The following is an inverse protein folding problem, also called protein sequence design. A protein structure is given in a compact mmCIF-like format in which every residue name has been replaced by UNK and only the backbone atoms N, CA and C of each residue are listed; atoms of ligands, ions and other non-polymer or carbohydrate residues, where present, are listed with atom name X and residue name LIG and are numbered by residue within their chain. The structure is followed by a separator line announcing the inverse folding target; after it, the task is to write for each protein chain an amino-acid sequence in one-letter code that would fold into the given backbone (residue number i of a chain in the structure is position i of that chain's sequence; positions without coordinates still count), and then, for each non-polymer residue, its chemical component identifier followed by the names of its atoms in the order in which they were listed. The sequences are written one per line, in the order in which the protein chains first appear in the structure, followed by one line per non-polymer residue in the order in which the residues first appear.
data_IF_558298480550
#
_entry.id   IF_558298480550
#
_cell.length_a   1.000
_cell.length_b   1.000
_cell.length_c   1.000
_cell.angle_alpha   90.00
_cell.angle_beta   90.00
_cell.angle_gamma   90.00
#
_symmetry.space_group_name_H-M   'P 1'
#
loop_
_entity.id
_entity.type
_entity.pdbx_description
1 polymer ?
#
# COMPACT_ATOMS: atom_id res chain seq x y z
N UNK A 1 9.91 -22.06 -8.45
CA UNK A 1 9.58 -22.46 -9.71
C UNK A 1 9.66 -21.82 -11.05
N UNK A 2 10.61 -20.46 -11.06
CA UNK A 2 11.27 -20.15 -12.00
C UNK A 2 10.88 -19.97 -13.90
N UNK A 3 9.83 -20.31 -13.30
CA UNK A 3 8.53 -20.04 -14.70
C UNK A 3 7.90 -18.30 -15.19
N UNK A 4 8.06 -17.29 -13.84
CA UNK A 4 8.35 -16.04 -14.72
C UNK A 4 9.56 -15.76 -13.88
N UNK A 5 9.77 -14.33 -14.55
CA UNK A 5 10.62 -13.16 -13.94
C UNK A 5 10.25 -12.03 -12.96
N UNK A 6 9.63 -11.99 -12.73
CA UNK A 6 9.42 -11.22 -11.53
C UNK A 6 8.58 -11.73 -10.52
N UNK A 7 9.26 -11.77 -9.10
CA UNK A 7 8.71 -12.13 -8.15
C UNK A 7 8.41 -11.26 -6.82
N UNK A 8 6.97 -11.52 -6.20
CA UNK A 8 6.63 -10.72 -4.89
C UNK A 8 6.26 -11.19 -3.95
N UNK A 9 6.34 -10.93 -3.02
CA UNK A 9 5.90 -11.85 -1.35
C UNK A 9 5.50 -10.93 -0.60
N UNK A 10 4.96 -11.68 0.31
CA UNK A 10 4.34 -11.17 1.45
C UNK A 10 5.32 -10.59 2.91
N UNK A 11 4.69 -9.31 3.14
CA UNK A 11 5.46 -8.59 4.23
C UNK A 11 4.31 -8.33 6.03
N UNK A 12 5.29 -8.44 6.43
CA UNK A 12 4.81 -8.69 7.71
C UNK A 12 5.28 -7.59 8.95
N UNK A 13 4.68 -6.95 9.98
CA UNK A 13 5.65 -5.63 10.14
C UNK A 13 5.67 -5.72 11.83
N UNK A 14 5.20 -7.42 12.90
CA UNK A 14 5.18 -7.03 14.12
C UNK A 14 5.98 -8.16 14.27
N UNK A 15 6.70 -8.72 13.29
CA UNK A 15 8.00 -9.70 13.68
C UNK A 15 8.98 -9.69 14.82
N UNK A 16 9.48 -8.31 14.50
CA UNK A 16 10.61 -7.82 15.49
C UNK A 16 10.05 -7.11 16.22
N UNK A 17 11.23 -6.01 16.91
CA UNK A 17 10.41 -5.18 18.35
C UNK A 17 10.05 -4.47 17.36
N UNK A 18 8.80 -3.93 18.26
CA UNK A 18 7.93 -3.23 17.24
C UNK A 18 8.48 -1.59 17.90
N UNK A 19 8.41 -0.96 16.82
CA UNK A 19 9.41 0.69 17.59
C UNK A 19 7.90 1.48 18.03
N UNK A 20 6.94 1.71 17.04
CA UNK A 20 5.43 2.50 17.04
C UNK A 20 4.71 1.73 16.80
N UNK A 21 3.61 1.36 17.83
CA UNK A 21 2.38 0.79 18.32
C UNK A 21 1.44 0.91 16.85
N UNK A 22 1.20 2.19 16.95
CA UNK A 22 0.44 3.21 15.81
C UNK A 22 0.69 3.05 14.29
N UNK A 23 1.86 2.96 14.09
CA UNK A 23 1.89 3.10 12.82
C UNK A 23 2.15 1.43 12.01
N UNK A 24 2.61 0.43 12.92
CA UNK A 24 2.73 -1.03 12.34
C UNK A 24 1.34 -1.25 12.43
N UNK A 25 0.05 -1.36 13.40
CA UNK A 25 -1.26 -1.41 13.58
C UNK A 25 -1.71 -0.69 12.30
N UNK A 26 -1.85 0.39 11.82
CA UNK A 26 -2.32 1.08 10.72
C UNK A 26 -1.62 0.31 9.19
N UNK A 27 -0.80 -0.29 9.56
CA UNK A 27 0.09 -0.95 8.34
C UNK A 27 -0.12 -2.39 8.49
N UNK A 28 -1.02 -2.91 9.29
CA UNK A 28 -0.94 -4.14 9.21
C UNK A 28 -2.30 -4.37 7.99
N UNK A 29 -3.09 -3.57 7.55
CA UNK A 29 -4.11 -3.56 6.28
C UNK A 29 -3.01 -4.02 5.45
N UNK A 30 -1.97 -3.94 4.86
CA UNK A 30 -0.92 -4.15 3.79
C UNK A 30 -0.75 -4.98 3.99
N UNK A 31 -0.52 -6.16 5.06
CA UNK A 31 -0.47 -7.35 5.02
C UNK A 31 -2.24 -8.44 4.53
N UNK A 32 -3.15 -7.82 4.88
CA UNK A 32 -4.28 -8.20 3.95
C UNK A 32 -4.37 -7.86 2.30
N UNK A 33 -4.00 -6.94 2.14
CA UNK A 33 -4.02 -6.35 0.52
C UNK A 33 -2.90 -6.96 -0.13
N UNK A 34 -1.94 -7.67 0.83
CA UNK A 34 -0.84 -8.39 0.23
C UNK A 34 -1.48 -10.01 -0.48
N UNK A 35 -1.83 -10.32 0.82
CA UNK A 35 -2.66 -12.15 0.91
C UNK A 35 -3.89 -12.34 -0.01
N UNK A 36 -4.34 -10.55 -0.13
CA UNK A 36 -6.05 -10.89 -1.03
C UNK A 36 -5.36 -10.18 -2.43
N UNK A 37 -5.26 -9.09 -2.42
CA UNK A 37 -5.19 -8.36 -3.82
C UNK A 37 -3.94 -8.64 -4.84
N UNK A 38 -3.16 -8.78 -4.04
CA UNK A 38 -1.36 -8.89 -4.74
C UNK A 38 -1.37 -10.47 -4.72
N UNK A 39 -1.58 -11.19 -4.25
CA UNK A 39 -1.99 -12.92 -4.38
C UNK A 39 -2.67 -13.11 -5.58
N UNK A 40 -4.00 -12.47 -5.29
CA UNK A 40 -4.73 -13.25 -6.46
C UNK A 40 -3.98 -12.56 -7.63
N UNK A 41 -3.39 -11.34 -8.13
CA UNK A 41 -3.17 -10.94 -9.00
C UNK A 41 -2.03 -11.37 -9.97
N UNK A 42 -1.15 -11.68 -8.67
CA UNK A 42 0.38 -12.38 -9.60
C UNK A 42 0.25 -13.92 -9.26
N UNK A 43 -0.85 -14.71 -8.78
CA UNK A 43 -1.10 -16.05 -8.46
C UNK A 43 -2.27 -16.62 -9.78
N UNK A 44 -2.65 -15.37 -10.29
CA UNK A 44 -4.23 -15.94 -11.21
C UNK A 44 -4.03 -15.49 -12.45
N UNK A 45 -3.10 -13.50 -12.78
CA UNK A 45 -3.44 -13.58 -13.66
C UNK A 45 -1.49 -13.23 -14.07
N UNK A 46 -0.44 -13.60 -13.53
CA UNK A 46 0.83 -13.36 -13.65
C UNK A 46 0.67 -11.57 -13.96
N UNK A 47 0.16 -10.52 -13.44
CA UNK A 47 0.84 -9.47 -14.31
C UNK A 47 0.56 -8.91 -13.01
N UNK A 48 0.87 -7.69 -13.06
CA UNK A 48 0.96 -6.24 -12.30
C UNK A 48 0.09 -5.50 -12.04
N UNK A 49 -1.50 -5.68 -11.98
CA UNK A 49 -2.73 -5.00 -12.37
C UNK A 49 -3.06 -4.22 -11.38
N UNK A 50 -2.91 -3.89 -10.49
CA UNK A 50 -3.18 -2.86 -9.53
C UNK A 50 -2.41 -2.37 -8.50
N UNK A 51 -1.02 -3.39 -7.93
CA UNK A 51 0.14 -2.28 -7.05
C UNK A 51 1.09 -3.48 -7.49
N UNK A 52 2.56 -2.94 -7.54
CA UNK A 52 3.77 -3.90 -7.36
C UNK A 52 4.56 -2.61 -5.93
N UNK A 53 4.77 -3.68 -5.19
CA UNK A 53 5.97 -3.24 -3.92
C UNK A 53 7.26 -3.52 -4.41
N UNK A 54 8.17 -2.43 -4.01
CA UNK A 54 9.67 -2.60 -3.92
C UNK A 54 10.18 -3.84 -2.93
N UNK A 55 9.14 -4.01 -1.65
CA UNK A 55 9.84 -4.77 -0.84
C UNK A 55 9.64 -6.40 -1.20
N UNK A 56 10.64 -7.10 -1.04
CA UNK A 56 10.50 -8.53 -1.03
C UNK A 56 10.11 -9.03 -2.35
N UNK A 57 11.30 -8.50 -2.95
CA UNK A 57 10.77 -8.88 -4.56
C UNK A 57 12.14 -9.74 -5.01
N UNK A 58 11.94 -10.84 -5.86
CA UNK A 58 13.00 -11.13 -6.63
C UNK A 58 12.98 -11.48 -8.01
N UNK A 59 14.05 -10.86 -8.90
CA UNK A 59 14.01 -10.73 -10.48
C UNK A 59 15.00 -11.44 -10.97
N UNK A 60 14.71 -11.92 -12.01
CA UNK A 60 15.29 -12.95 -13.46
C UNK A 60 16.97 -11.25 -13.55
N UNK A 61 18.02 -11.40 -13.12
CA UNK A 61 19.17 -11.00 -13.75
C UNK A 61 18.95 -10.02 -15.24
N UNK A 62 18.68 -11.02 -16.03
CA UNK A 62 18.83 -10.70 -17.58
C UNK A 62 17.51 -9.55 -17.48
N UNK A 63 16.00 -10.44 -17.68
CA UNK A 63 14.53 -9.25 -17.25
C UNK A 63 15.18 -7.80 -16.58
N UNK A 64 15.60 -8.16 -15.61
CA UNK A 64 15.96 -6.55 -14.90
C UNK A 64 16.74 -5.74 -15.49
N UNK A 65 18.07 -6.08 -16.31
CA UNK A 65 18.89 -5.72 -16.74
C UNK A 65 18.26 -5.01 -18.57
N UNK A 66 16.91 -6.29 -19.02
CA UNK A 66 16.56 -5.63 -20.29
C UNK A 66 15.43 -3.90 -19.76
N UNK A 67 14.77 -4.13 -18.40
CA UNK A 67 13.96 -3.03 -18.03
C UNK A 67 14.29 -1.91 -17.88
N UNK A 68 15.27 -1.79 -16.79
CA UNK A 68 15.57 -0.92 -15.91
C UNK A 68 15.11 -0.45 -14.75
N UNK A 69 16.09 -0.05 -13.52
CA UNK A 69 15.01 0.82 -12.87
C UNK A 69 15.30 2.24 -13.16
N UNK A 70 16.29 2.67 -14.42
CA UNK A 70 16.88 4.25 -14.86
C UNK A 70 15.70 4.24 -15.77
N UNK A 71 14.37 4.99 -15.81
CA UNK A 71 13.51 4.91 -15.75
C UNK A 71 13.33 6.93 -16.02
N UNK A 72 14.23 7.75 -15.32
CA UNK A 72 14.37 8.95 -15.16
C UNK A 72 13.42 9.94 -14.13
N UNK A 73 13.39 10.85 -13.81
CA UNK A 73 12.80 11.72 -12.85
C UNK A 73 11.54 11.22 -12.25
N UNK A 74 10.36 10.97 -13.20
CA UNK A 74 9.12 10.82 -13.40
C UNK A 74 8.79 9.52 -12.59
N UNK A 75 9.79 8.41 -13.10
CA UNK A 75 10.39 7.15 -12.75
C UNK A 75 10.85 7.06 -11.07
N UNK A 76 11.90 8.05 -10.74
CA UNK A 76 12.22 7.63 -9.79
C UNK A 76 11.55 7.75 -7.92
N UNK A 77 10.12 8.25 -7.99
CA UNK A 77 9.26 8.71 -6.94
C UNK A 77 9.03 7.11 -6.53
N UNK A 78 8.14 6.21 -7.39
CA UNK A 78 7.28 5.50 -7.43
C UNK A 78 8.20 4.07 -8.51
N UNK A 79 9.71 4.47 -8.35
CA UNK A 79 10.57 2.95 -9.36
C UNK A 79 10.24 1.60 -9.37
N UNK A 80 9.79 0.89 -8.30
CA UNK A 80 9.29 -0.04 -7.79
C UNK A 80 7.64 -0.29 -8.98
N UNK A 81 7.03 0.83 -8.80
CA UNK A 81 5.51 0.59 -9.51
C UNK A 81 6.05 0.92 -11.09
N UNK A 82 6.49 1.61 -11.43
CA UNK A 82 7.37 2.14 -12.89
C UNK A 82 7.72 1.03 -13.45
N UNK A 83 8.74 0.27 -12.76
CA UNK A 83 9.53 -0.68 -13.37
C UNK A 83 8.63 -2.18 -13.19
N UNK A 84 7.32 -1.98 -12.65
CA UNK A 84 6.76 -3.30 -13.51
C UNK A 84 5.44 -2.80 -14.30
N UNK A 85 5.05 -2.03 -14.30
CA UNK A 85 4.75 -1.25 -15.48
C UNK A 85 5.06 -1.13 -16.76
N UNK A 86 6.50 -0.77 -16.78
CA UNK A 86 7.63 -1.02 -18.31
C UNK A 86 7.70 -2.70 -18.19
N UNK A 87 8.30 -3.51 -17.16
CA UNK A 87 8.12 -4.62 -17.71
C UNK A 87 6.75 -5.55 -17.82
N UNK A 88 6.12 -4.81 -17.33
CA UNK A 88 4.51 -5.11 -17.87
C UNK A 88 4.19 -5.23 -19.24
N UNK A 89 4.55 -3.73 -19.74
CA UNK A 89 4.37 -3.52 -21.63
C UNK A 89 4.91 -4.62 -22.14
N UNK A 90 6.39 -4.38 -21.58
CA UNK A 90 7.39 -5.74 -22.61
C UNK A 90 7.24 -7.03 -22.20
N UNK A 91 5.75 -7.54 -21.60
CA UNK A 91 5.10 -8.93 -21.50
C UNK A 91 6.01 -9.60 -20.80
N UNK A 92 6.54 -8.96 -19.79
CA UNK A 92 7.32 -10.02 -18.68
C UNK A 92 6.39 -10.25 -18.12
N UNK A 93 5.95 -11.04 -17.11
CA UNK A 93 5.39 -12.05 -16.20
C UNK A 93 5.41 -11.69 -14.64
N UNK A 94 4.58 -11.97 -13.71
CA UNK A 94 4.87 -11.76 -12.47
C UNK A 94 4.48 -12.83 -11.59
N UNK A 95 4.75 -13.09 -10.25
CA UNK A 95 4.41 -14.45 -9.35
C UNK A 95 4.49 -14.10 -7.91
N UNK A 96 3.29 -14.42 -7.13
CA UNK A 96 3.93 -14.28 -5.33
C UNK A 96 4.76 -15.38 -5.21
N UNK A 97 5.70 -14.98 -4.45
CA UNK A 97 6.42 -15.92 -4.12
C UNK A 97 5.99 -15.93 -2.39
N UNK A 98 5.76 -17.11 -2.37
CA UNK A 98 5.47 -18.22 -1.48
C UNK A 98 6.43 -18.14 -0.30
N UNK A 99 6.33 -17.18 1.06
CA UNK A 99 7.31 -16.89 2.03
C UNK A 99 7.03 -15.63 2.25
N UNK A 100 7.70 -14.92 3.99
CA UNK A 100 7.01 -14.04 4.21
C UNK A 100 8.26 -13.12 4.62
N UNK A 101 8.64 -11.94 4.49
CA UNK A 101 9.56 -11.01 5.06
C UNK A 101 8.89 -10.40 6.08
N UNK A 102 10.06 -9.42 6.99
CA UNK A 102 9.45 -9.25 8.01
C UNK A 102 10.09 -7.41 8.00
N UNK A 103 9.58 -6.75 7.93
CA UNK A 103 9.87 -5.18 7.30
C UNK A 103 9.34 -4.52 8.52
N UNK A 104 9.71 -3.56 8.98
CA UNK A 104 9.30 -2.23 9.86
C UNK A 104 8.60 -1.64 9.44
N UNK A 105 7.49 -1.08 9.85
CA UNK A 105 6.60 0.36 9.93
C UNK A 105 7.71 1.38 10.01
N UNK A 106 6.93 2.69 9.58
CA UNK A 106 7.71 3.91 10.10
C UNK A 106 7.48 4.53 11.73
N UNK A 107 9.11 4.62 11.80
CA UNK A 107 8.84 5.17 13.61
C UNK A 107 8.34 6.17 14.25
N UNK A 108 7.88 7.21 13.21
CA UNK A 108 7.38 8.51 13.83
C UNK A 108 5.59 8.51 12.58
N UNK A 109 5.14 9.32 12.96
CA UNK A 109 3.46 9.35 12.21
C UNK A 109 4.07 10.45 11.06
N UNK A 110 5.28 11.40 11.03
CA UNK A 110 5.50 12.95 10.18
C UNK A 110 6.21 11.41 9.12
N UNK A 111 7.08 10.74 9.37
CA UNK A 111 7.20 10.15 8.45
C UNK A 111 6.32 8.92 7.84
N UNK A 112 5.68 8.54 8.57
CA UNK A 112 4.49 7.46 8.23
C UNK A 112 3.63 8.31 6.83
N UNK A 113 3.44 9.61 7.46
CA UNK A 113 2.42 10.73 6.18
C UNK A 113 3.38 11.12 5.08
N UNK A 114 4.38 11.41 5.17
CA UNK A 114 5.64 11.32 4.21
C UNK A 114 5.37 9.64 3.10
N UNK A 115 5.24 8.94 3.61
CA UNK A 115 5.36 7.67 3.09
C UNK A 115 4.58 7.32 1.98
N UNK A 116 3.12 7.65 2.82
CA UNK A 116 1.78 7.96 2.16
C UNK A 116 1.91 8.45 1.03
N UNK A 117 2.01 10.15 1.16
CA UNK A 117 2.18 11.30 0.35
C UNK A 117 2.98 10.67 -0.95
N UNK A 118 4.30 9.92 -0.48
CA UNK A 118 5.26 9.70 -1.84
C UNK A 118 4.84 9.06 -2.71
N UNK A 119 4.12 7.86 -2.10
CA UNK A 119 2.83 6.74 -3.23
C UNK A 119 2.36 7.04 -4.00
N UNK A 120 1.58 8.07 -3.57
CA UNK A 120 0.45 8.93 -4.24
C UNK A 120 0.73 9.34 -5.45
N UNK A 121 2.15 10.31 -4.79
CA UNK A 121 2.53 11.35 -5.74
C UNK A 121 3.22 10.13 -7.33
N UNK A 122 4.01 9.38 -6.80
CA UNK A 122 4.57 8.04 -7.23
C UNK A 122 3.34 7.50 -8.17
N UNK A 123 2.51 7.19 -7.91
CA UNK A 123 1.18 6.19 -8.60
C UNK A 123 1.08 7.35 -9.72
N UNK A 124 0.47 9.06 -9.16
CA UNK A 124 -0.17 9.58 -10.09
C UNK A 124 0.98 9.99 -10.79
N UNK A 125 2.41 10.04 -11.35
CA UNK A 125 3.45 9.78 -11.87
C UNK A 125 3.51 9.13 -13.07
N UNK A 126 3.48 7.56 -12.72
CA UNK A 126 2.74 6.27 -13.42
C UNK A 126 1.95 6.35 -14.07
N UNK A 127 0.81 6.50 -13.72
CA UNK A 127 0.07 6.76 -14.26
C UNK A 127 -0.54 7.75 -15.53
N UNK A 128 0.13 8.87 -15.37
CA UNK A 128 0.23 10.30 -16.00
C UNK A 128 1.32 9.72 -17.35
N UNK A 129 1.92 8.85 -17.21
CA UNK A 129 3.24 8.56 -17.91
C UNK A 129 2.97 8.43 -19.37
N UNK A 130 3.80 9.00 -20.17
CA UNK A 130 3.44 8.34 -21.86
C UNK A 130 4.47 7.35 -22.12
N UNK A 131 5.33 6.84 -21.40
CA UNK A 131 5.79 5.49 -21.65
C UNK A 131 5.09 4.18 -21.45
N UNK A 132 4.03 4.81 -20.74
CA UNK A 132 3.44 3.28 -20.47
C UNK A 132 2.14 3.05 -20.93
N UNK A 133 1.53 2.18 -21.96
CA UNK A 133 0.17 2.38 -22.80
C UNK A 133 -1.11 2.34 -21.66
N UNK A 134 -1.93 2.83 -22.20
CA UNK A 134 -3.31 3.09 -21.33
C UNK A 134 -3.73 1.74 -21.03
N UNK A 135 -3.53 0.91 -21.38
CA UNK A 135 -3.99 -0.35 -21.09
C UNK A 135 -3.90 -1.21 -20.43
N UNK A 136 -2.26 -1.02 -20.01
CA UNK A 136 -1.36 -1.62 -19.11
C UNK A 136 -1.66 -0.77 -17.19
N UNK A 137 -2.17 0.14 -17.87
CA UNK A 137 -2.13 1.41 -16.55
C UNK A 137 -3.43 1.60 -15.97
N UNK A 138 -4.73 0.78 -16.63
CA UNK A 138 -6.26 1.45 -16.56
C UNK A 138 -6.26 0.66 -15.44
N UNK A 139 -6.40 -0.54 -14.61
CA UNK A 139 -6.70 -0.98 -13.34
C UNK A 139 -5.37 -0.03 -12.56
N UNK A 140 -4.38 0.18 -12.36
CA UNK A 140 -3.94 0.95 -11.64
C UNK A 140 -4.37 2.23 -11.38
N UNK A 141 -4.63 3.09 -12.49
CA UNK A 141 -5.29 4.32 -12.45
C UNK A 141 -6.52 4.13 -11.53
N UNK A 142 -7.43 3.37 -12.05
CA UNK A 142 -8.77 2.98 -11.01
C UNK A 142 -8.64 2.88 -9.75
N UNK A 143 -7.27 2.30 -9.40
CA UNK A 143 -7.02 2.18 -7.74
C UNK A 143 -6.44 3.37 -7.49
N UNK A 144 -6.02 4.03 -8.31
CA UNK A 144 -4.93 5.39 -7.58
C UNK A 144 -5.88 6.57 -7.87
N UNK A 145 -7.10 6.55 -8.33
CA UNK A 145 -8.20 7.57 -8.78
C UNK A 145 -9.18 6.93 -7.44
N UNK A 146 -9.59 5.78 -7.22
CA UNK A 146 -10.13 5.71 -5.57
C UNK A 146 -9.47 6.28 -4.54
N UNK A 147 -8.48 6.09 -4.46
CA UNK A 147 -7.38 6.66 -3.18
C UNK A 147 -7.48 8.18 -3.29
N UNK A 148 -6.81 8.97 -4.32
CA UNK A 148 -7.05 10.30 -4.52
C UNK A 148 -8.70 10.89 -4.10
N UNK A 149 -9.58 10.46 -4.65
CA UNK A 149 -10.82 10.61 -4.50
C UNK A 149 -11.47 10.61 -2.56
N UNK A 150 -10.50 9.45 -2.21
CA UNK A 150 -11.00 9.41 -0.80
C UNK A 150 -11.17 10.91 0.03
N UNK A 151 -10.60 11.51 0.35
CA UNK A 151 -10.81 13.13 0.81
C UNK A 151 -12.37 13.21 0.62
N UNK A 152 -12.74 13.07 -0.45
CA UNK A 152 -14.31 13.23 -1.03
C UNK A 152 -15.08 12.24 -0.67
N UNK A 153 -14.88 11.24 -0.50
CA UNK A 153 -15.74 10.41 0.09
C UNK A 153 -15.89 9.99 1.93
N UNK A 154 -14.73 10.57 2.22
CA UNK A 154 -14.78 10.45 3.91
C UNK A 154 -15.37 11.81 3.94
N UNK A 155 -15.49 13.32 3.40
CA UNK A 155 -16.03 14.30 3.11
C UNK A 155 -17.46 14.46 3.83
N UNK A 156 -17.82 12.92 3.19
CA UNK A 156 -19.61 12.22 3.41
C UNK A 156 -20.01 12.20 4.72
N UNK A 157 -18.54 11.67 5.82
CA UNK A 157 -19.17 11.21 7.10
C UNK A 157 -19.63 12.54 8.01
N UNK A 158 -19.20 14.18 7.41
CA UNK A 158 -19.89 15.02 8.00
C UNK A 158 -21.17 15.55 7.18
N UNK A 159 -20.73 15.83 5.66
CA UNK A 159 -22.05 16.31 4.98
C UNK A 159 -23.53 15.85 4.80
N UNK A 160 -23.44 13.96 5.32
CA UNK A 160 -24.20 13.21 5.64
C UNK A 160 -25.53 13.23 6.13
N UNK A 161 -24.99 13.90 7.61
CA UNK A 161 -26.27 14.83 8.68
C UNK A 161 -26.15 15.98 8.61
N UNK A 162 -25.47 16.71 7.54
CA UNK A 162 -26.05 18.22 7.36
C UNK A 162 -26.77 18.45 6.42
N UNK A 163 -26.44 17.88 5.53
CA UNK A 163 -27.28 17.63 3.91
C UNK A 163 -27.65 15.93 3.69
N UNK A 164 -29.25 15.38 4.09
CA UNK A 164 -29.08 14.30 3.83
C UNK A 164 -29.63 14.41 2.55
N UNK A 165 -29.02 13.35 1.51
CA UNK A 165 -29.65 13.44 0.21
C UNK A 165 -30.00 12.25 0.46
N UNK A 166 -31.47 11.70 -0.25
CA UNK A 166 -32.08 9.95 -0.19
C UNK A 166 -31.04 9.70 -1.20
N UNK A 167 -30.49 8.31 -0.46
CA UNK A 167 -29.21 7.18 -1.47
C UNK A 167 -30.13 5.85 -1.55
N UNK A 168 -30.18 5.91 -2.72
CA UNK A 168 -30.90 4.71 -3.28
C UNK A 168 -30.29 3.30 -2.41
N UNK A 169 -30.84 2.37 -1.72
CA UNK A 169 -30.50 1.28 -1.00
C UNK A 169 -29.54 0.45 -1.19
N UNK A 170 -29.01 0.35 -2.78
CA UNK A 170 -28.23 -0.38 -3.58
C UNK A 170 -26.90 0.39 -3.19
N UNK A 171 -26.86 1.38 -3.28
CA UNK A 171 -25.64 1.94 -3.07
C UNK A 171 -25.39 2.19 -1.03
N UNK A 172 -26.42 2.18 -0.45
CA UNK A 172 -25.53 2.12 1.04
C UNK A 172 -25.07 0.34 1.11
N UNK A 173 -25.93 -0.46 0.48
CA UNK A 173 -25.29 -1.51 0.71
C UNK A 173 -24.14 -2.02 0.11
N UNK A 174 -23.52 -1.45 -0.96
CA UNK A 174 -22.21 -1.22 -1.51
C UNK A 174 -21.48 -0.70 -0.54
N UNK A 175 -21.41 0.56 0.50
CA UNK A 175 -21.11 1.38 0.85
C UNK A 175 -20.74 0.64 2.22
N UNK A 176 -21.59 -0.24 2.74
CA UNK A 176 -21.42 -0.73 3.80
C UNK A 176 -20.59 -2.45 4.04
N UNK A 177 -20.82 -2.62 2.64
CA UNK A 177 -20.00 -4.25 2.28
C UNK A 177 -18.42 -3.37 1.78
N UNK A 178 -18.39 -2.56 1.82
CA UNK A 178 -17.08 -1.88 1.19
C UNK A 178 -16.43 -1.38 2.57
N UNK A 179 -17.18 -0.89 3.78
CA UNK A 179 -16.81 -0.45 5.03
C UNK A 179 -16.30 -2.14 5.63
N UNK A 180 -17.23 -2.92 5.56
CA UNK A 180 -16.97 -3.91 5.80
C UNK A 180 -15.52 -4.62 5.78
N UNK A 181 -15.52 -4.88 4.25
CA UNK A 181 -14.46 -5.38 3.57
C UNK A 181 -12.79 -4.65 4.14
N UNK A 182 -13.12 -3.47 4.33
CA UNK A 182 -11.74 -2.56 5.05
C UNK A 182 -11.48 -3.13 6.42
N UNK A 183 -12.58 -3.09 7.33
CA UNK A 183 -12.75 -3.57 8.91
C UNK A 183 -11.82 -4.99 9.28
N UNK A 184 -12.08 -5.60 7.82
CA UNK A 184 -11.78 -7.15 8.06
C UNK A 184 -10.48 -6.96 7.43
N UNK A 185 -10.05 -6.15 6.27
CA UNK A 185 -8.43 -6.09 6.25
C UNK A 185 -7.79 -5.78 7.50
N UNK A 186 -8.15 -5.01 8.36
CA UNK A 186 -7.23 -4.78 9.62
C UNK A 186 -7.30 -5.55 10.39
N UNK A 187 -8.03 -6.28 10.52
CA UNK A 187 -8.46 -7.52 11.77
C UNK A 187 -7.61 -8.21 11.33
N UNK A 188 -7.70 -8.83 9.67
CA UNK A 188 -6.73 -10.34 9.59
C UNK A 188 -5.48 -9.86 9.06
N UNK A 189 -5.32 -8.20 8.58
CA UNK A 189 -3.92 -7.80 8.99
C UNK A 189 -2.97 -7.97 10.33
N UNK A 190 -3.87 -7.83 11.06
CA UNK A 190 -3.09 -8.38 12.73
C UNK A 190 -3.66 -9.83 13.28
N UNK A 191 -4.64 -10.37 12.87
CA UNK A 191 -4.66 -12.05 13.26
C UNK A 191 -3.23 -12.21 12.17
N UNK A 192 -2.88 -12.26 11.10
CA UNK A 192 -1.21 -12.49 10.96
C UNK A 192 -0.08 -12.04 10.94
N UNK A 193 -0.07 -10.76 11.14
CA UNK A 193 1.21 -10.03 11.52
C UNK A 193 1.40 -10.65 13.23
N UNK A 194 0.36 -10.62 14.62
CA UNK A 194 0.95 -11.21 15.49
C UNK A 194 0.13 -11.99 16.16
N UNK A 195 1.22 -13.23 16.20
CA UNK A 195 1.19 -14.61 16.75
C UNK A 195 0.24 -14.58 18.41
N UNK A 196 -0.96 -15.28 18.57
CA UNK A 196 -1.42 -15.58 19.97
C UNK A 196 -0.36 -15.66 20.93
N UNK A 197 0.25 -17.24 20.31
CA UNK A 197 1.86 -17.58 21.79
C UNK A 197 2.68 -16.65 21.55
N UNK A 198 2.76 -15.52 21.08
CA UNK A 198 4.01 -14.30 21.10
C UNK A 198 3.31 -13.12 22.43
N UNK A 199 2.28 -12.69 22.09
CA UNK A 199 1.78 -12.08 22.63
C UNK A 199 0.76 -12.24 23.95
N UNK A 200 0.27 -13.24 24.05
CA UNK A 200 -0.79 -13.65 25.04
C UNK A 200 -2.13 -13.05 24.78
N UNK A 201 -3.23 -14.32 24.90
CA UNK A 201 -4.65 -13.66 24.42
C UNK A 201 -5.07 -12.29 24.64
N UNK A 202 -4.78 -11.80 25.80
CA UNK A 202 -5.31 -10.52 26.57
C UNK A 202 -4.29 -9.51 25.56
N UNK A 203 -3.86 -9.41 25.49
CA UNK A 203 -2.64 -8.70 24.72
C UNK A 203 -3.09 -8.66 22.75
N UNK A 204 -3.47 -9.78 22.62
CA UNK A 204 -3.84 -9.49 20.91
C UNK A 204 -5.46 -9.30 20.91
N UNK A 205 -6.29 -9.86 22.03
CA UNK A 205 -7.55 -8.97 21.86
C UNK A 205 -7.32 -7.20 21.36
N UNK A 206 -6.73 -7.47 22.55
CA UNK A 206 -6.09 -5.79 23.09
C UNK A 206 -5.79 -5.33 21.16
N UNK A 207 -4.61 -5.51 20.76
CA UNK A 207 -4.39 -5.62 19.55
C UNK A 207 -5.60 -5.13 18.45
N UNK A 208 -6.56 -6.69 18.50
CA UNK A 208 -8.06 -6.43 17.35
C UNK A 208 -8.61 -5.00 17.65
N UNK A 209 -8.58 -4.77 18.90
CA UNK A 209 -9.56 -3.66 19.16
C UNK A 209 -8.49 -1.90 18.65
N UNK A 210 -7.42 -2.51 19.09
CA UNK A 210 -6.78 -1.56 18.54
C UNK A 210 -6.66 -1.36 17.31
N UNK A 211 -6.63 -2.06 16.44
CA UNK A 211 -6.94 -2.18 14.90
C UNK A 211 -8.08 -1.54 14.45
N UNK A 212 -9.30 -1.91 15.34
CA UNK A 212 -10.42 -0.82 14.57
C UNK A 212 -10.38 0.41 15.18
N UNK A 213 -9.99 0.83 16.40
CA UNK A 213 -9.80 2.34 16.52
C UNK A 213 -9.23 3.04 16.05
N UNK A 214 -7.98 2.61 15.12
CA UNK A 214 -7.05 3.28 14.50
C UNK A 214 -7.37 3.57 13.03
N UNK A 215 -8.42 2.99 12.64
CA UNK A 215 -9.17 3.13 11.36
C UNK A 215 -9.73 5.11 11.33
N UNK A 216 -9.91 5.31 11.84
CA UNK A 216 -10.29 6.95 11.61
C UNK A 216 -9.12 7.65 11.93
N UNK A 217 -8.21 7.39 12.47
CA UNK A 217 -7.05 8.14 12.95
C UNK A 217 -6.25 7.81 11.14
N UNK A 218 -6.13 6.46 11.10
CA UNK A 218 -5.38 6.51 9.69
C UNK A 218 -6.22 6.85 8.02
N UNK A 219 -7.68 7.03 8.14
CA UNK A 219 -8.31 7.96 7.18
C UNK A 219 -8.10 9.61 7.32
N UNK A 220 -7.86 10.35 8.45
CA UNK A 220 -7.59 11.58 8.40
C UNK A 220 -5.88 11.55 8.17
N UNK A 221 -4.81 10.61 8.49
CA UNK A 221 -3.71 10.65 7.96
C UNK A 221 -3.34 10.41 6.70
N UNK A 222 -4.21 9.59 5.95
CA UNK A 222 -4.41 9.53 4.42
C UNK A 222 -5.04 10.53 3.36
N UNK A 223 -5.88 10.97 4.32
CA UNK A 223 -6.34 12.47 3.68
C UNK A 223 -5.43 13.78 3.97
N UNK A 224 -5.13 13.92 4.58
CA UNK A 224 -3.50 14.49 4.52
C UNK A 224 -2.76 14.16 3.94
N UNK A 225 -1.89 13.22 3.52
CA UNK A 225 -1.39 12.41 2.57
C UNK A 225 -1.98 12.74 1.16
N UNK A 226 -2.89 12.81 1.29
CA UNK A 226 -3.56 12.48 -0.33
C UNK A 226 -3.44 14.11 -0.52
N UNK A 227 -4.28 15.18 0.01
CA UNK A 227 -4.14 15.96 -0.44
C UNK A 227 -2.95 17.49 -0.58
N UNK A 228 -1.99 16.92 0.25
CA UNK A 228 -0.55 17.07 0.19
C UNK A 228 0.18 16.90 -0.65
N UNK A 229 0.01 15.29 -1.01
CA UNK A 229 0.57 14.49 -2.24
C UNK A 229 0.20 15.55 -3.82
N UNK A 230 -1.39 15.94 -3.94
CA UNK A 230 -1.92 16.12 -5.40
C UNK A 230 -1.28 17.75 -5.37
N UNK A 231 -1.08 18.55 -3.70
CA UNK A 231 -1.11 20.22 -4.04
C UNK A 231 1.09 20.52 -3.97
N UNK A 232 1.27 19.71 -3.45
CA UNK A 232 2.91 19.39 -3.03
C UNK A 232 3.58 19.41 -4.39
N UNK A 233 5.05 20.21 -3.89
CA UNK A 233 5.70 19.73 -5.15
C UNK A 233 6.18 18.33 -5.56
N UNK A 234 5.98 17.65 -6.51
CA UNK A 234 5.82 16.31 -7.43
C UNK A 234 7.98 16.04 -7.24
N UNK A 235 8.32 14.96 -7.29
CA UNK A 235 9.88 14.63 -7.58
C UNK A 235 10.71 14.38 -6.26
N UNK A 236 9.79 14.99 -4.99
CA UNK A 236 10.86 14.31 -3.85
C UNK A 236 10.72 13.41 -3.12
N UNK A 237 12.03 12.41 -3.62
CA UNK A 237 12.21 11.52 -2.41
C UNK A 237 12.63 11.42 -0.92
N UNK A 238 11.44 11.28 -0.49
CA UNK A 238 12.11 11.51 0.97
C UNK A 238 12.17 9.97 1.62
N UNK A 239 13.29 9.48 1.97
CA UNK A 239 13.28 8.38 2.57
C UNK A 239 13.30 8.27 4.00
N UNK A 240 12.68 6.98 4.86
CA UNK A 240 12.22 6.93 6.19
C UNK A 240 13.37 6.49 6.54
N UNK A 241 13.55 7.01 7.62
CA UNK A 241 15.06 6.86 8.69
C UNK A 241 14.45 5.26 9.48
N UNK A 242 14.72 4.68 8.93
CA UNK A 242 14.60 2.87 10.32
C UNK A 242 15.97 2.59 10.66
N UNK A 243 16.79 3.35 11.06
CA UNK A 243 17.69 3.06 11.86
C UNK A 243 17.48 3.13 13.30
N UNK A 244 17.80 1.84 13.75
CA UNK A 244 17.76 2.02 15.43
C UNK A 244 19.47 2.24 16.19
N UNK A 245 20.01 2.59 15.06
CA UNK A 245 21.48 3.44 16.12
C UNK A 245 21.39 5.04 16.25
N UNK A 246 21.63 5.16 17.31
CA UNK A 246 21.47 6.72 17.09
C UNK A 246 22.43 7.59 16.08
N UNK A 247 21.80 8.58 15.64
CA UNK A 247 22.66 9.07 14.50
C UNK A 247 23.91 9.56 15.04
N UNK A 248 25.08 8.91 14.28
CA UNK A 248 26.41 9.15 14.15
C UNK A 248 26.55 10.54 14.22
N UNK A 249 26.69 12.16 15.11
CA UNK A 249 27.09 13.19 15.19
C UNK A 249 28.53 12.74 15.14
N UNK A 250 28.61 12.60 13.39
CA UNK A 250 30.03 13.71 12.94
C UNK A 250 30.30 14.41 12.84
#
# INVERSE_FOLDING_TARGET
DGKHHFGQGLITYANEKVVNWITTIADSFRVADDMGKLRMQFSAFHKPLFSWKGSYVVSQVGAERAVTFDNGLDGSVAEDCFFAMHAFRDGYTFNFIEGEMWEKSPFTLWDFVQQRKRWVQGILLVVHSKHIPIKNKLLLALSCYSWVTMPLSTSNIILAPICPLPLPVVIDVICAFIAAVNIYMYVFGVLKSFSLYRLGIVRFFLCIGAAICIIPFNVCIENVAVIWGLVGKKHKFYIVNKDLRPALTV
#
